data_IF_985034900040
#
_entry.id   IF_985034900040
#
_cell.length_a   1.000
_cell.length_b   1.000
_cell.length_c   1.000
_cell.angle_alpha   90.00
_cell.angle_beta   90.00
_cell.angle_gamma   90.00
#
_symmetry.space_group_name_H-M   'P 1'
#
loop_
_entity.id
_entity.type
_entity.pdbx_description
1 polymer ?
#
# COMPACT_ATOMS: atom_id res chain seq x y z
N UNK A 1 -12.88 -8.21 -19.93
CA UNK A 1 -13.15 -7.76 -18.54
C UNK A 1 -14.30 -6.31 -18.83
N UNK A 2 -14.93 -6.32 -18.27
CA UNK A 2 -16.22 -5.72 -18.07
C UNK A 2 -15.29 -4.51 -16.81
N UNK A 3 -15.84 -3.00 -16.66
CA UNK A 3 -14.79 -2.21 -15.86
C UNK A 3 -14.99 -2.34 -14.36
N UNK A 4 -16.24 -2.38 -14.45
CA UNK A 4 -16.96 -2.56 -12.82
C UNK A 4 -16.47 -3.94 -12.15
N UNK A 5 -16.26 -5.19 -13.28
CA UNK A 5 -15.78 -6.36 -12.53
C UNK A 5 -14.39 -6.35 -12.70
N UNK A 6 -13.36 -5.91 -13.06
CA UNK A 6 -12.09 -5.53 -13.27
C UNK A 6 -11.73 -4.30 -11.52
N UNK A 7 -13.14 -4.07 -11.60
CA UNK A 7 -12.49 -2.94 -10.22
C UNK A 7 -12.91 -3.55 -8.81
N UNK A 8 -13.33 -4.60 -8.96
CA UNK A 8 -14.14 -5.13 -7.98
C UNK A 8 -15.70 -4.32 -7.01
N UNK A 9 -15.81 -3.95 -8.14
CA UNK A 9 -16.94 -2.87 -8.24
C UNK A 9 -18.82 -3.21 -8.29
N UNK A 10 -19.18 -3.85 -7.56
CA UNK A 10 -20.68 -4.89 -7.51
C UNK A 10 -21.92 -4.15 -7.54
N UNK A 11 -21.88 -2.12 -8.00
CA UNK A 11 -22.88 -1.70 -8.10
C UNK A 11 -22.08 0.21 -8.99
N UNK A 12 -23.66 0.35 -9.97
CA UNK A 12 -23.00 1.38 -11.02
C UNK A 12 -23.29 2.67 -10.02
N UNK A 13 -23.02 2.74 -8.54
CA UNK A 13 -22.66 3.92 -7.80
C UNK A 13 -21.15 4.99 -8.22
N UNK A 14 -20.71 4.59 -9.27
CA UNK A 14 -19.90 5.19 -9.11
C UNK A 14 -19.53 5.55 -10.85
N UNK A 15 -18.64 6.44 -11.28
CA UNK A 15 -18.18 7.00 -11.77
C UNK A 15 -16.63 7.04 -12.05
N UNK A 16 -15.94 6.84 -12.89
CA UNK A 16 -14.28 6.78 -13.00
C UNK A 16 -13.88 7.10 -14.54
N UNK A 17 -12.98 8.39 -14.23
CA UNK A 17 -12.58 9.72 -14.70
C UNK A 17 -10.96 9.40 -15.11
N UNK A 18 -10.97 9.80 -16.56
CA UNK A 18 -9.04 9.94 -16.74
C UNK A 18 -8.28 10.72 -16.21
N UNK A 19 -9.24 12.09 -15.97
CA UNK A 19 -8.53 13.14 -15.75
C UNK A 19 -9.22 13.80 -14.20
N UNK A 20 -7.79 14.53 -13.47
CA UNK A 20 -8.16 14.93 -12.49
C UNK A 20 -9.09 16.25 -12.33
N UNK A 21 -10.55 16.06 -11.73
CA UNK A 21 -11.45 17.01 -12.18
C UNK A 21 -12.27 16.82 -12.78
N UNK A 22 -12.95 15.01 -12.88
CA UNK A 22 -14.38 14.45 -13.24
C UNK A 22 -14.32 14.56 -14.67
N UNK A 23 -13.58 14.72 -15.34
CA UNK A 23 -13.37 14.72 -16.70
C UNK A 23 -13.25 13.56 -17.78
N UNK A 24 -13.69 13.14 -18.47
CA UNK A 24 -13.72 12.08 -19.65
C UNK A 24 -14.05 10.73 -18.77
N UNK A 25 -15.16 10.82 -18.94
CA UNK A 25 -15.85 9.84 -17.64
C UNK A 25 -15.84 8.62 -18.61
N UNK A 26 -15.26 7.24 -18.11
CA UNK A 26 -14.90 6.29 -18.43
C UNK A 26 -16.82 4.96 -17.80
N UNK A 27 -17.50 5.70 -18.91
CA UNK A 27 -18.76 4.80 -18.86
C UNK A 27 -18.74 3.55 -18.86
N UNK A 28 -18.71 2.81 -17.62
CA UNK A 28 -19.54 1.16 -17.38
C UNK A 28 -20.46 1.21 -17.81
N UNK A 29 -20.95 0.58 -19.16
CA UNK A 29 -21.95 -0.35 -20.10
C UNK A 29 -21.69 -1.62 -19.94
N UNK A 30 -22.79 -2.36 -20.07
CA UNK A 30 -22.61 -3.69 -20.40
C UNK A 30 -21.50 -4.34 -21.36
N UNK A 31 -21.45 -3.30 -22.44
CA UNK A 31 -20.89 -3.17 -23.98
C UNK A 31 -19.33 -2.77 -23.80
N UNK A 32 -19.04 -2.26 -22.71
CA UNK A 32 -17.76 -1.21 -22.91
C UNK A 32 -16.77 -1.96 -21.42
N UNK A 33 -15.28 -2.66 -22.43
CA UNK A 33 -14.74 -3.33 -21.97
C UNK A 33 -13.29 -2.23 -21.21
N UNK A 34 -12.91 -2.86 -20.39
CA UNK A 34 -11.31 -1.68 -20.06
C UNK A 34 -10.78 -1.77 -21.08
N UNK A 35 -10.43 -2.84 -21.85
CA UNK A 35 -9.79 -2.41 -23.70
C UNK A 35 -10.26 -1.49 -24.57
N UNK A 36 -11.82 -1.69 -24.68
CA UNK A 36 -12.33 -0.68 -25.16
C UNK A 36 -12.43 0.96 -24.78
N UNK A 37 -12.26 1.34 -23.51
CA UNK A 37 -11.93 2.35 -23.08
C UNK A 37 -10.77 3.34 -23.14
N UNK A 38 -9.65 2.34 -23.73
CA UNK A 38 -7.82 2.92 -23.77
C UNK A 38 -7.59 2.56 -22.77
N UNK A 39 -7.68 2.04 -21.54
CA UNK A 39 -6.49 1.82 -20.30
C UNK A 39 -5.58 0.98 -20.46
N UNK A 40 -4.63 1.79 -20.64
CA UNK A 40 -3.22 1.00 -20.78
C UNK A 40 -2.64 0.75 -19.02
N UNK A 41 -1.83 -0.51 -18.88
CA UNK A 41 -1.28 -0.45 -17.57
C UNK A 41 -0.12 0.88 -17.29
N UNK A 42 -0.48 1.09 -16.46
CA UNK A 42 0.44 2.65 -15.58
C UNK A 42 -0.67 3.82 -15.64
N UNK A 43 -1.96 4.04 -16.65
CA UNK A 43 -2.99 4.68 -17.00
C UNK A 43 -3.75 5.12 -14.72
N UNK A 44 -3.48 6.58 -14.36
CA UNK A 44 -4.03 6.59 -13.45
C UNK A 44 -5.61 7.07 -13.77
N UNK A 45 -6.40 6.57 -13.05
CA UNK A 45 -8.29 6.43 -13.29
C UNK A 45 -8.32 7.24 -11.79
N UNK A 46 -9.24 7.96 -11.96
CA UNK A 46 -10.27 8.88 -10.66
C UNK A 46 -11.55 8.20 -10.57
N UNK A 47 -11.65 8.15 -9.26
CA UNK A 47 -12.90 7.16 -8.88
C UNK A 47 -14.33 8.35 -8.40
N UNK A 48 -14.81 8.54 -8.74
CA UNK A 48 -15.79 9.34 -7.81
C UNK A 48 -17.22 8.59 -7.26
N UNK A 49 -17.31 8.63 -5.82
CA UNK A 49 -18.77 7.84 -5.25
C UNK A 49 -19.93 8.83 -6.14
N UNK A 50 -20.83 8.00 -7.00
CA UNK A 50 -22.45 9.12 -6.80
C UNK A 50 -23.20 8.46 -5.62
N UNK A 51 -23.79 9.59 -5.53
CA UNK A 51 -25.19 9.51 -4.09
C UNK A 51 -23.99 9.29 -2.74
N UNK A 52 -23.08 8.93 -2.65
CA UNK A 52 -22.52 7.93 -1.49
C UNK A 52 -22.45 6.89 -0.93
N UNK A 53 -22.62 6.11 -2.18
CA UNK A 53 -22.92 4.81 -2.10
C UNK A 53 -22.00 3.46 -2.04
N UNK A 54 -20.72 4.03 -2.43
CA UNK A 54 -19.43 3.26 -2.88
C UNK A 54 -18.89 2.87 -1.31
N UNK A 55 -19.33 3.22 -0.25
CA UNK A 55 -19.22 3.24 0.83
C UNK A 55 -20.46 3.67 1.89
N UNK A 56 -21.51 2.94 1.90
CA UNK A 56 -22.83 2.85 2.57
C UNK A 56 -23.27 1.65 2.03
N UNK A 57 -22.62 0.23 2.34
CA UNK A 57 -22.94 -0.66 2.46
C UNK A 57 -24.07 -1.04 3.97
N UNK A 58 -24.73 -0.58 4.09
CA UNK A 58 -26.00 -0.51 4.71
C UNK A 58 -27.05 -1.16 3.59
N UNK A 59 -27.53 -2.14 3.96
CA UNK A 59 -29.31 -2.50 3.33
C UNK A 59 -30.20 -1.59 3.80
N UNK A 60 -30.35 -0.93 4.79
CA UNK A 60 -31.16 -0.18 5.37
C UNK A 60 -30.95 0.96 5.73
N UNK A 61 -30.80 2.50 5.10
CA UNK A 61 -31.09 3.72 5.47
C UNK A 61 -31.56 4.55 4.41
N UNK A 62 -32.24 5.17 4.14
CA UNK A 62 -32.89 6.46 3.10
C UNK A 62 -31.53 7.67 3.25
N UNK A 63 -31.65 8.48 2.30
CA UNK A 63 -30.74 9.60 1.85
C UNK A 63 -31.03 11.25 3.61
N UNK A 64 -30.12 11.13 4.30
CA UNK A 64 -30.12 12.47 4.99
C UNK A 64 -29.13 13.00 4.19
N UNK A 65 -30.09 14.45 3.54
CA UNK A 65 -29.57 15.79 3.30
C UNK A 65 -28.30 16.62 4.05
N UNK A 66 -26.91 16.99 3.69
CA UNK A 66 -26.25 17.50 4.65
C UNK A 66 -25.40 18.90 3.36
N UNK A 67 -25.68 19.53 2.65
CA UNK A 67 -24.83 20.60 1.87
C UNK A 67 -23.91 21.29 3.13
N UNK A 68 -22.52 20.74 2.88
CA UNK A 68 -21.60 21.86 3.16
C UNK A 68 -20.52 22.07 2.08
N UNK A 69 -20.58 23.84 1.42
CA UNK A 69 -19.76 24.39 0.64
C UNK A 69 -18.57 24.27 1.41
N UNK A 70 -17.61 24.68 0.74
CA UNK A 70 -16.51 25.86 0.55
C UNK A 70 -15.14 25.06 -0.66
N UNK A 71 -14.82 26.18 -1.16
CA UNK A 71 -13.44 25.79 -2.33
C UNK A 71 -12.44 26.37 -0.92
N UNK A 72 -10.79 26.95 -1.11
CA UNK A 72 -9.70 26.84 -2.25
C UNK A 72 -8.20 26.89 -1.72
N UNK A 73 -7.49 27.12 -2.41
CA UNK A 73 -6.76 26.15 -2.18
C UNK A 73 -5.40 27.18 -1.53
N UNK A 74 -4.23 27.14 -1.53
CA UNK A 74 -2.59 27.29 -1.97
C UNK A 74 -1.93 27.53 -0.51
N UNK A 75 -0.64 27.10 -0.31
CA UNK A 75 0.66 27.11 0.74
C UNK A 75 1.12 27.13 1.53
N UNK A 76 2.25 25.96 1.52
CA UNK A 76 3.24 25.36 2.16
C UNK A 76 3.75 24.57 3.70
N UNK A 77 4.23 24.23 3.56
CA UNK A 77 4.12 22.77 4.52
C UNK A 77 4.88 23.82 5.94
N UNK A 78 4.29 23.59 7.56
CA UNK A 78 4.56 23.79 8.40
C UNK A 78 4.93 21.99 9.11
N UNK A 79 6.32 21.89 9.71
CA UNK A 79 6.61 21.12 10.36
C UNK A 79 6.09 20.95 11.68
N UNK A 80 5.65 19.76 12.53
CA UNK A 80 6.17 19.70 13.58
C UNK A 80 5.01 18.97 14.38
N UNK A 81 4.92 17.72 14.33
CA UNK A 81 4.20 16.93 15.57
C UNK A 81 4.22 15.62 15.54
N UNK A 82 4.15 14.36 16.49
CA UNK A 82 4.01 13.01 15.45
C UNK A 82 2.75 12.48 16.15
N UNK A 83 1.71 12.26 14.86
CA UNK A 83 0.84 11.74 14.30
C UNK A 83 0.95 10.20 14.87
N UNK A 84 0.20 9.96 15.99
CA UNK A 84 0.91 8.23 15.96
C UNK A 84 -0.25 8.02 15.39
N UNK A 85 -0.03 6.96 14.63
CA UNK A 85 -0.46 6.41 13.39
C UNK A 85 -1.03 5.16 14.04
N UNK A 86 -2.25 5.43 14.69
CA UNK A 86 -3.19 4.34 14.66
C UNK A 86 -4.05 4.12 12.84
N UNK A 87 -3.66 2.87 13.25
CA UNK A 87 -4.10 1.85 12.10
C UNK A 87 -5.53 2.84 11.57
N UNK A 88 -5.76 3.39 10.35
CA UNK A 88 -6.96 4.31 9.88
C UNK A 88 -7.91 2.66 10.34
N UNK A 89 -8.95 3.34 11.32
CA UNK A 89 -10.20 2.45 11.45
C UNK A 89 -11.13 2.60 10.35
N UNK A 90 -10.69 2.96 8.98
CA UNK A 90 -12.10 2.50 7.69
C UNK A 90 -11.88 1.29 7.65
N UNK A 91 -13.38 0.69 7.36
CA UNK A 91 -13.70 -0.65 6.97
C UNK A 91 -12.66 -0.94 6.35
N UNK A 92 -11.83 -2.27 6.44
CA UNK A 92 -11.03 -2.87 6.18
C UNK A 92 -11.82 -3.35 4.69
N UNK A 93 -12.35 -2.55 3.67
CA UNK A 93 -12.25 -3.32 2.49
C UNK A 93 -10.74 -4.48 2.67
N UNK A 94 -11.47 -5.77 2.73
CA UNK A 94 -10.70 -6.90 2.62
C UNK A 94 -9.89 -6.84 0.44
N UNK A 95 -9.11 -5.82 0.95
CA UNK A 95 -8.00 -5.80 -0.36
C UNK A 95 -7.21 -7.21 -0.40
N UNK A 96 -7.62 -7.57 -1.24
CA UNK A 96 -6.54 -9.45 -1.19
C UNK A 96 -5.56 -8.36 -1.75
N UNK A 97 -4.59 -8.47 -1.08
CA UNK A 97 -3.08 -8.37 -0.98
C UNK A 97 -2.53 -9.59 -2.38
N UNK A 98 -1.66 -9.26 -3.03
CA UNK A 98 -1.08 -9.93 -3.81
C UNK A 98 -0.54 -11.11 -3.30
N UNK A 99 -0.42 -12.39 -3.77
CA UNK A 99 -0.20 -13.85 -3.14
C UNK A 99 1.58 -13.91 -2.76
N UNK A 100 2.20 -13.13 -3.65
CA UNK A 100 3.90 -12.31 -3.60
C UNK A 100 4.44 -11.78 -2.10
N UNK A 101 3.07 -10.46 -2.19
CA UNK A 101 3.45 -9.83 -0.74
C UNK A 101 2.87 -10.81 0.77
N UNK A 102 2.21 -11.22 0.38
CA UNK A 102 1.76 -12.00 1.56
C UNK A 102 2.46 -13.28 1.83
N UNK A 103 3.43 -13.62 0.98
CA UNK A 103 4.71 -14.52 1.34
C UNK A 103 5.61 -13.43 1.71
N UNK A 104 6.03 -12.22 1.06
CA UNK A 104 7.26 -11.75 1.50
C UNK A 104 6.80 -11.19 2.99
N UNK A 105 5.50 -10.78 2.97
CA UNK A 105 5.60 -10.46 4.03
C UNK A 105 5.76 -11.53 5.85
N UNK A 106 5.70 -12.79 5.11
CA UNK A 106 5.70 -13.50 6.13
C UNK A 106 7.61 -14.21 6.50
N UNK A 107 8.25 -13.82 5.51
CA UNK A 107 9.83 -13.82 6.17
C UNK A 107 10.66 -13.20 6.64
N UNK A 108 11.11 -12.99 7.42
CA UNK A 108 11.47 -12.59 8.46
C UNK A 108 12.65 -11.61 7.48
N UNK A 109 13.62 -12.29 6.50
CA UNK A 109 14.62 -11.24 5.39
C UNK A 109 15.76 -10.86 6.45
N UNK A 110 16.20 -12.10 7.40
CA UNK A 110 17.40 -11.64 7.90
C UNK A 110 18.44 -12.68 7.48
N UNK A 111 19.93 -11.75 7.26
CA UNK A 111 20.51 -12.39 6.58
C UNK A 111 21.49 -12.98 7.29
N UNK A 112 22.11 -14.62 6.95
CA UNK A 112 22.64 -15.62 8.45
C UNK A 112 24.36 -15.39 8.02
N UNK A 113 25.20 -15.10 8.83
CA UNK A 113 26.72 -14.78 9.09
C UNK A 113 27.27 -16.50 9.19
N UNK A 114 27.93 -16.31 8.49
CA UNK A 114 28.86 -17.10 8.85
C UNK A 114 29.94 -17.38 10.28
N UNK A 115 30.26 -18.61 10.47
CA UNK A 115 30.98 -17.99 11.86
C UNK A 115 32.31 -17.97 11.64
N UNK A 116 33.00 -16.96 11.98
CA UNK A 116 34.19 -16.24 11.81
C UNK A 116 35.61 -16.99 12.90
N UNK A 117 35.95 -17.57 12.39
CA UNK A 117 37.24 -18.58 13.73
C UNK A 117 37.81 -17.47 14.44
N UNK A 118 38.38 -16.43 13.76
CA UNK A 118 39.46 -15.55 14.48
C UNK A 118 38.27 -14.73 15.42
N UNK A 119 37.16 -13.77 15.76
CA UNK A 119 36.36 -13.29 16.75
C UNK A 119 35.26 -14.51 16.97
N UNK A 120 34.62 -15.42 16.89
CA UNK A 120 33.99 -16.05 17.36
C UNK A 120 34.47 -16.95 18.66
N UNK A 121 34.47 -16.82 19.94
CA UNK A 121 34.67 -17.56 21.22
C UNK A 121 33.78 -18.73 21.49
N UNK A 122 32.96 -19.29 20.53
CA UNK A 122 31.76 -20.30 20.95
C UNK A 122 31.51 -21.45 20.53
N UNK A 123 31.15 -22.16 20.70
CA UNK A 123 30.68 -23.62 20.14
C UNK A 123 29.84 -23.55 19.12
N UNK A 124 29.16 -24.82 18.58
CA UNK A 124 28.79 -24.42 17.32
C UNK A 124 27.02 -23.85 17.57
N UNK A 125 26.38 -24.06 18.89
CA UNK A 125 25.45 -23.40 18.98
C UNK A 125 24.67 -22.82 19.77
N UNK A 126 26.10 -21.81 19.64
CA UNK A 126 25.88 -20.35 20.32
C UNK A 126 26.02 -19.45 19.01
N UNK A 127 25.65 -18.22 19.43
CA UNK A 127 25.82 -17.39 18.64
C UNK A 127 26.39 -15.89 19.00
N UNK A 128 27.02 -14.87 18.44
CA UNK A 128 28.01 -14.03 19.27
C UNK A 128 27.72 -12.43 18.43
N UNK A 129 27.64 -11.24 18.47
CA UNK A 129 28.07 -10.34 17.52
C UNK A 129 28.30 -10.12 16.49
N UNK A 130 29.55 -11.30 16.58
CA UNK A 130 30.52 -11.49 14.71
C UNK A 130 29.75 -12.00 13.84
N UNK A 131 28.63 -13.34 14.73
CA UNK A 131 28.15 -14.30 13.75
C UNK A 131 26.26 -14.20 14.19
N UNK A 132 26.19 -13.25 14.37
CA UNK A 132 24.56 -13.34 14.74
C UNK A 132 23.71 -12.45 13.44
N UNK A 133 22.47 -12.80 13.39
CA UNK A 133 21.88 -12.93 11.93
C UNK A 133 22.02 -11.23 11.63
N UNK A 134 22.31 -10.27 10.28
CA UNK A 134 22.36 -8.94 10.12
C UNK A 134 20.33 -8.49 9.63
N UNK A 135 19.97 -7.49 9.78
CA UNK A 135 18.76 -7.21 9.80
C UNK A 135 19.41 -6.38 7.76
N UNK A 136 17.57 -7.28 7.00
CA UNK A 136 17.57 -6.83 6.17
C UNK A 136 17.59 -5.48 5.45
N UNK A 137 18.18 -4.69 6.61
CA UNK A 137 17.95 -3.12 6.04
C UNK A 137 19.49 -2.29 6.74
N UNK A 138 20.51 -3.55 6.78
CA UNK A 138 21.69 -3.01 6.98
C UNK A 138 23.11 -2.69 5.66
N UNK A 139 23.19 -1.24 6.07
CA UNK A 139 23.67 -0.35 5.57
C UNK A 139 24.83 -0.58 4.61
N UNK A 140 25.95 -1.33 5.70
CA UNK A 140 27.09 -2.12 5.63
C UNK A 140 27.04 -3.19 4.44
N UNK A 141 26.30 -3.97 4.89
CA UNK A 141 25.78 -5.27 4.68
C UNK A 141 25.35 -4.92 2.40
N UNK A 142 24.57 -4.05 2.60
CA UNK A 142 23.97 -3.71 1.13
C UNK A 142 24.64 -3.03 0.66
N UNK A 143 25.77 -2.47 1.41
CA UNK A 143 27.24 -1.61 0.12
C UNK A 143 28.08 -2.66 -0.23
N UNK A 144 28.39 -3.64 0.58
CA UNK A 144 29.16 -4.95 0.50
C UNK A 144 28.46 -5.70 -0.64
N UNK A 145 27.29 -6.00 -1.00
CA UNK A 145 26.20 -6.61 -2.12
C UNK A 145 26.15 -5.56 -3.29
N UNK A 146 26.94 -4.37 -3.13
CA UNK A 146 26.25 -3.40 -4.33
C UNK A 146 24.84 -3.39 -4.47
N UNK A 147 23.61 -3.55 -3.44
CA UNK A 147 22.40 -3.12 -3.26
C UNK A 147 22.55 -1.78 -3.21
N UNK A 148 21.61 -0.49 -4.44
CA UNK A 148 21.86 0.42 -4.85
C UNK A 148 20.63 0.81 -3.83
N UNK A 149 19.18 0.25 -3.72
CA UNK A 149 18.02 0.09 -3.16
C UNK A 149 17.66 -0.78 -2.16
N UNK A 150 17.20 -0.13 -1.24
CA UNK A 150 16.40 -0.84 -0.05
C UNK A 150 15.15 -2.05 -0.60
N UNK A 151 14.86 -3.16 -0.81
CA UNK A 151 13.59 -4.07 -0.67
C UNK A 151 12.31 -2.89 -0.48
N UNK A 152 11.22 -3.14 -0.48
CA UNK A 152 10.30 -2.70 -0.37
C UNK A 152 10.14 -3.02 0.86
N UNK A 153 9.78 -4.45 1.33
CA UNK A 153 9.54 -5.09 2.72
C UNK A 153 11.05 -4.70 3.96
N UNK A 154 11.71 -4.85 3.53
CA UNK A 154 12.60 -4.58 4.12
C UNK A 154 13.17 -2.83 4.60
N UNK A 155 12.68 -2.19 4.22
CA UNK A 155 11.97 -0.98 4.33
C UNK A 155 10.82 -1.21 5.00
N UNK A 156 9.72 -1.52 5.08
CA UNK A 156 8.51 -1.45 5.82
C UNK A 156 9.25 -1.80 7.52
N UNK A 157 10.20 -2.90 7.25
CA UNK A 157 10.45 -3.70 8.71
C UNK A 157 11.56 -2.67 9.30
N UNK A 158 12.06 -2.08 8.43
CA UNK A 158 13.22 -0.89 8.97
C UNK A 158 12.53 0.22 9.86
N UNK A 159 11.01 0.56 9.44
CA UNK A 159 10.35 2.15 10.03
C UNK A 159 9.52 1.14 11.29
N UNK A 160 9.23 -0.04 11.16
CA UNK A 160 8.46 -0.95 12.22
C UNK A 160 9.76 -1.45 13.46
N UNK A 161 11.00 -1.35 13.11
CA UNK A 161 11.97 -2.06 14.01
C UNK A 161 12.30 -0.85 15.43
N UNK A 162 11.44 -1.63 16.36
CA UNK A 162 11.43 -0.66 17.64
C UNK A 162 10.20 0.07 18.15
N UNK A 163 8.89 -0.76 17.51
CA UNK A 163 7.98 -0.88 18.28
C UNK A 163 7.76 -2.72 19.27
N UNK A 164 8.40 -2.58 20.47
CA UNK A 164 8.54 -3.56 21.38
C UNK A 164 7.45 -2.23 22.61
#
# INVERSE_FOLDING_TARGET
VQVHDTFGLTDYGFALYRERGNKNELISSRSHSVRSCGVHHGDTIYLTPLNGALWSKDPASHPSTSKAVNNTPSGEPVIDAPSKFAPPRGPSLTLQEDDVDLQLWKLDGKVQRKKDDKFCRHGANACCVHCSPLEPFDEAYLKEQNVKHLSFHAYLRKLTAGVD
#
